data_IF_324154471345
#
_entry.id   IF_324154471345
#
_cell.length_a   1.000
_cell.length_b   1.000
_cell.length_c   1.000
_cell.angle_alpha   90.00
_cell.angle_beta   90.00
_cell.angle_gamma   90.00
#
_symmetry.space_group_name_H-M   'P 1'
#
loop_
_entity.id
_entity.type
_entity.pdbx_description
1 polymer ?
#
# COMPACT_ATOMS: atom_id res chain seq x y z
N UNK A 1 -18.01 -61.67 -55.32
CA UNK A 1 -17.07 -60.60 -55.40
C UNK A 1 -17.56 -59.70 -54.43
N UNK A 2 -16.98 -60.12 -53.05
CA UNK A 2 -17.59 -58.80 -51.97
C UNK A 2 -16.47 -58.12 -51.53
N UNK A 3 -16.96 -56.93 -51.57
CA UNK A 3 -16.02 -55.83 -51.20
C UNK A 3 -16.64 -55.29 -49.54
N UNK A 4 -15.91 -55.79 -48.51
CA UNK A 4 -16.43 -55.25 -47.38
C UNK A 4 -15.53 -54.07 -47.10
N UNK A 5 -16.24 -52.71 -47.35
CA UNK A 5 -15.91 -52.08 -46.74
C UNK A 5 -15.66 -51.44 -45.31
N UNK A 6 -14.30 -51.15 -44.57
CA UNK A 6 -14.42 -50.95 -43.18
C UNK A 6 -14.36 -49.37 -43.20
N UNK A 7 -15.50 -49.29 -42.34
CA UNK A 7 -15.66 -47.48 -41.32
C UNK A 7 -14.54 -47.60 -40.57
N UNK A 8 -13.94 -46.74 -40.31
CA UNK A 8 -12.92 -45.88 -39.46
C UNK A 8 -14.26 -45.14 -39.02
N UNK A 9 -14.75 -45.59 -37.39
CA UNK A 9 -14.73 -44.49 -36.76
C UNK A 9 -13.44 -43.44 -35.92
N UNK A 10 -13.63 -41.71 -35.92
CA UNK A 10 -12.62 -41.07 -35.68
C UNK A 10 -13.92 -40.51 -34.42
N UNK A 11 -13.00 -41.48 -32.98
CA UNK A 11 -13.07 -40.46 -31.77
C UNK A 11 -12.68 -39.58 -31.79
N UNK A 12 -13.34 -38.31 -31.56
CA UNK A 12 -13.20 -36.73 -30.90
C UNK A 12 -12.74 -36.89 -29.37
N UNK A 13 -12.19 -36.81 -29.04
CA UNK A 13 -11.49 -36.68 -27.75
C UNK A 13 -11.93 -34.82 -27.92
N UNK A 14 -13.06 -34.41 -27.09
CA UNK A 14 -13.56 -33.38 -26.42
C UNK A 14 -12.33 -33.06 -25.27
N UNK A 15 -11.67 -32.10 -25.82
CA UNK A 15 -10.78 -31.43 -24.58
C UNK A 15 -11.41 -30.40 -23.89
N UNK A 16 -12.05 -30.95 -22.87
CA UNK A 16 -12.90 -29.47 -21.70
C UNK A 16 -11.92 -28.99 -21.26
N UNK A 17 -11.91 -27.70 -21.62
CA UNK A 17 -10.87 -26.84 -21.04
C UNK A 17 -11.56 -26.53 -19.51
N UNK A 18 -11.05 -27.20 -18.81
CA UNK A 18 -11.08 -26.40 -17.16
C UNK A 18 -11.11 -25.38 -17.26
N UNK A 19 -11.37 -24.69 -17.23
CA UNK A 19 -11.41 -23.14 -16.63
C UNK A 19 -11.72 -23.51 -15.10
N UNK A 20 -10.09 -22.98 -14.89
CA UNK A 20 -9.62 -22.68 -13.60
C UNK A 20 -10.65 -21.44 -12.77
N UNK A 21 -11.22 -21.84 -12.24
CA UNK A 21 -12.10 -21.51 -11.26
C UNK A 21 -11.60 -19.97 -10.86
N UNK A 22 -11.76 -18.71 -11.40
CA UNK A 22 -11.11 -17.39 -10.74
C UNK A 22 -11.86 -17.47 -9.39
N UNK A 23 -10.98 -17.05 -8.05
CA UNK A 23 -11.38 -16.95 -6.82
C UNK A 23 -12.58 -15.73 -7.09
N UNK A 24 -13.11 -15.40 -6.36
CA UNK A 24 -13.96 -14.71 -6.24
C UNK A 24 -13.71 -13.43 -5.83
N UNK A 25 -13.70 -12.17 -6.27
CA UNK A 25 -12.95 -11.31 -6.12
C UNK A 25 -13.46 -10.28 -6.61
N UNK A 26 -13.43 -8.50 -6.43
CA UNK A 26 -13.59 -8.13 -7.19
C UNK A 26 -13.59 -7.67 -7.92
N UNK A 27 -14.31 -7.63 -9.23
CA UNK A 27 -14.64 -7.77 -10.55
C UNK A 27 -13.68 -6.40 -11.33
N UNK A 28 -12.66 -6.81 -12.18
CA UNK A 28 -11.62 -6.34 -12.64
C UNK A 28 -10.11 -5.45 -11.63
N UNK A 29 -10.20 -6.41 -10.57
CA UNK A 29 -8.96 -5.88 -9.54
C UNK A 29 -8.21 -6.12 -10.29
N UNK A 30 -7.10 -4.72 -10.13
CA UNK A 30 -5.62 -5.00 -10.41
C UNK A 30 -4.73 -5.09 -9.47
N UNK A 31 -4.78 -4.49 -8.38
CA UNK A 31 -4.30 -4.12 -7.77
C UNK A 31 -4.19 -2.45 -6.34
N UNK A 32 -3.56 -2.55 -5.74
CA UNK A 32 -3.72 -1.43 -4.67
C UNK A 32 -3.29 -0.39 -5.27
N UNK A 33 -4.11 0.71 -5.56
CA UNK A 33 -3.94 1.88 -6.19
C UNK A 33 -3.33 2.92 -4.63
N UNK A 34 -3.92 3.17 -3.77
CA UNK A 34 -3.46 4.18 -2.46
C UNK A 34 -4.00 3.96 -1.51
N UNK A 35 -3.13 4.55 -0.31
CA UNK A 35 -3.67 4.78 0.92
C UNK A 35 -3.93 5.72 1.22
N UNK A 36 -5.32 6.21 1.70
CA UNK A 36 -5.97 7.54 2.28
C UNK A 36 -5.37 7.69 3.70
N UNK A 37 -4.36 8.75 4.04
CA UNK A 37 -4.36 9.57 5.23
C UNK A 37 -4.61 10.95 5.76
N UNK A 38 -5.99 10.86 6.84
CA UNK A 38 -6.14 12.23 7.28
C UNK A 38 -4.85 12.32 7.99
N UNK A 39 -4.72 13.92 8.01
CA UNK A 39 -3.24 14.61 8.10
C UNK A 39 -3.63 15.91 9.34
N UNK A 40 -3.11 16.33 10.18
CA UNK A 40 -3.19 17.51 10.80
C UNK A 40 -2.91 18.80 10.18
N UNK A 41 -1.91 18.53 9.13
CA UNK A 41 -1.62 19.97 8.64
C UNK A 41 -1.07 19.60 7.45
N UNK A 42 -2.01 20.07 5.89
CA UNK A 42 -0.99 19.43 4.78
C UNK A 42 0.11 19.72 4.30
N UNK A 43 0.22 21.40 4.93
CA UNK A 43 1.83 21.53 4.59
C UNK A 43 2.94 20.97 5.10
N UNK A 44 2.69 20.26 6.50
CA UNK A 44 3.67 20.08 7.18
C UNK A 44 3.31 18.51 6.39
N UNK A 45 2.58 17.80 5.97
CA UNK A 45 2.60 16.28 5.49
C UNK A 45 2.72 16.40 4.16
N UNK A 46 3.09 17.26 3.07
CA UNK A 46 3.45 17.51 2.01
C UNK A 46 5.06 17.77 2.21
N UNK A 47 5.21 18.55 2.94
CA UNK A 47 7.01 18.81 3.13
C UNK A 47 7.96 17.35 3.55
N UNK A 48 6.78 16.80 4.70
CA UNK A 48 7.31 15.59 4.75
C UNK A 48 7.52 14.75 4.08
N UNK A 49 6.45 14.21 3.59
CA UNK A 49 6.72 13.14 1.92
C UNK A 49 7.69 13.76 1.29
N UNK A 50 7.73 15.09 0.86
CA UNK A 50 8.02 15.27 -0.50
C UNK A 50 9.72 15.46 -0.52
N UNK A 51 10.18 16.09 0.98
CA UNK A 51 11.33 16.67 1.25
C UNK A 51 12.27 15.54 2.53
N UNK A 52 11.40 14.48 2.84
CA UNK A 52 12.23 13.41 3.74
C UNK A 52 11.54 12.15 3.00
N UNK A 53 11.04 11.70 2.75
CA UNK A 53 10.31 10.74 2.09
C UNK A 53 11.20 10.32 1.05
N UNK A 54 11.06 11.41 0.39
CA UNK A 54 11.29 11.32 -1.86
C UNK A 54 10.17 11.51 -2.14
N UNK A 55 8.80 11.52 -1.94
CA UNK A 55 8.07 11.55 -2.57
C UNK A 55 7.88 12.49 -4.01
N UNK A 56 6.86 12.45 -4.67
CA UNK A 56 6.68 13.63 -5.71
C UNK A 56 4.88 13.64 -5.23
N UNK A 57 4.77 15.02 -5.24
CA UNK A 57 3.09 15.57 -5.25
C UNK A 57 2.86 15.85 -6.71
N UNK A 58 1.72 14.82 -6.79
CA UNK A 58 1.18 14.80 -8.70
C UNK A 58 -0.04 16.31 -8.98
N UNK A 59 -0.98 16.27 -7.23
CA UNK A 59 -2.01 16.81 -7.59
C UNK A 59 -2.26 17.37 -6.19
N UNK A 60 -3.40 18.35 -6.05
CA UNK A 60 -3.82 18.80 -4.91
C UNK A 60 -5.43 19.65 -5.70
N UNK A 61 -6.41 19.48 -4.84
CA UNK A 61 -7.15 20.05 -4.76
C UNK A 61 -8.31 20.43 -3.83
N UNK A 62 -9.33 20.66 -3.88
CA UNK A 62 -10.20 21.10 -2.77
C UNK A 62 -10.75 22.82 -2.63
N UNK A 63 -11.41 23.23 -1.75
CA UNK A 63 -12.16 22.69 -0.62
C UNK A 63 -13.57 21.58 -1.48
N UNK A 64 -14.14 20.93 -0.33
CA UNK A 64 -15.67 20.21 -0.41
C UNK A 64 -16.25 20.33 0.54
N UNK A 65 -17.31 20.35 0.26
CA UNK A 65 -18.58 20.55 1.43
C UNK A 65 -19.53 20.25 0.74
N UNK A 66 -20.88 19.28 1.66
CA UNK A 66 -22.14 19.05 0.83
C UNK A 66 -22.61 19.80 2.12
N UNK A 67 -23.48 21.08 2.46
CA UNK A 67 -24.16 21.37 3.08
C UNK A 67 -25.76 21.61 3.15
N UNK A 68 -26.27 20.74 1.84
CA UNK A 68 -27.71 20.59 1.70
C UNK A 68 -27.81 19.28 1.30
N UNK A 69 -26.62 18.22 0.56
CA UNK A 69 -27.25 17.11 0.57
C UNK A 69 -26.54 15.90 2.00
N UNK A 70 -26.31 14.75 1.30
CA UNK A 70 -26.10 13.92 2.48
C UNK A 70 -24.44 13.11 2.17
N UNK A 71 -23.52 13.63 0.61
CA UNK A 71 -22.71 13.35 0.31
C UNK A 71 -21.27 13.01 1.16
N UNK A 72 -20.95 14.04 2.52
CA UNK A 72 -19.99 13.58 2.82
C UNK A 72 -20.36 12.38 4.02
N UNK A 73 -21.86 11.96 4.77
CA UNK A 73 -22.07 10.88 5.66
C UNK A 73 -22.56 9.54 4.25
N UNK A 74 -23.31 9.88 2.96
CA UNK A 74 -23.44 8.46 2.89
C UNK A 74 -22.72 8.08 1.91
N UNK A 75 -21.48 8.88 1.42
CA UNK A 75 -20.09 8.71 0.17
C UNK A 75 -18.98 8.04 0.88
N UNK A 76 -18.53 9.47 2.02
CA UNK A 76 -17.80 9.08 2.97
C UNK A 76 -17.20 8.71 3.95
N UNK A 77 -18.78 8.63 4.28
CA UNK A 77 -18.69 7.91 6.02
C UNK A 77 -18.44 8.79 7.04
N UNK A 78 -18.37 9.87 6.56
CA UNK A 78 -18.08 10.74 7.62
C UNK A 78 -19.30 11.72 8.01
N UNK A 79 -18.82 13.29 9.35
CA UNK A 79 -19.98 13.26 9.67
C UNK A 79 -20.63 14.66 8.30
N UNK A 80 -22.08 14.73 8.23
CA UNK A 80 -22.41 15.45 7.23
C UNK A 80 -21.96 17.04 6.94
N UNK A 81 -21.42 17.35 7.94
CA UNK A 81 -21.05 19.08 8.49
C UNK A 81 -19.26 18.80 7.93
N UNK A 82 -18.85 17.68 8.07
CA UNK A 82 -17.36 17.75 7.83
C UNK A 82 -17.25 18.65 6.13
N UNK A 83 -15.70 18.60 6.16
CA UNK A 83 -15.27 19.84 5.17
C UNK A 83 -14.13 18.97 4.74
N UNK A 84 -13.77 18.48 3.69
CA UNK A 84 -12.56 18.36 2.95
C UNK A 84 -11.98 19.65 3.04
N UNK A 85 -10.67 19.91 3.38
CA UNK A 85 -9.94 21.47 3.31
C UNK A 85 -9.54 21.09 1.92
N UNK A 86 -8.95 20.29 1.79
CA UNK A 86 -7.44 19.95 0.73
C UNK A 86 -7.35 18.26 0.69
N UNK A 87 -7.42 18.16 -0.56
CA UNK A 87 -6.51 16.18 -0.38
C UNK A 87 -5.28 16.58 -1.40
N UNK A 88 -4.25 15.99 -1.30
CA UNK A 88 -3.12 16.25 -2.15
C UNK A 88 -2.93 14.24 -2.57
N UNK A 89 -2.13 14.31 -3.36
CA UNK A 89 -1.43 12.90 -4.26
C UNK A 89 -0.42 12.99 -4.04
N UNK A 90 0.55 12.15 -3.83
CA UNK A 90 1.91 11.96 -3.45
C UNK A 90 2.09 10.85 -3.88
N UNK A 91 3.27 10.67 -4.81
CA UNK A 91 3.81 9.71 -5.97
C UNK A 91 5.12 9.18 -4.83
N UNK A 92 5.46 7.61 -4.35
CA UNK A 92 6.41 7.47 -3.36
C UNK A 92 7.28 6.70 -4.51
N UNK A 93 7.99 6.82 -5.22
CA UNK A 93 9.29 5.87 -6.12
C UNK A 93 7.75 4.92 -7.24
N UNK A 94 8.52 3.41 -6.72
CA UNK A 94 7.40 2.48 -8.19
C UNK A 94 6.38 1.89 -7.21
N UNK A 95 5.68 2.04 -5.41
CA UNK A 95 4.89 1.83 -4.47
C UNK A 95 3.69 2.91 -5.29
N UNK A 96 2.47 2.18 -4.40
CA UNK A 96 1.08 2.68 -4.28
C UNK A 96 1.28 4.10 -3.74
N UNK A 97 0.28 4.81 -4.12
CA UNK A 97 0.21 6.36 -4.13
C UNK A 97 -0.58 6.86 -2.99
N UNK A 98 0.01 7.80 -2.08
CA UNK A 98 -0.61 8.30 -0.97
C UNK A 98 -1.72 9.22 -0.89
N UNK A 99 -2.60 9.11 -0.35
CA UNK A 99 -3.85 10.50 -0.61
C UNK A 99 -3.87 10.85 0.73
N UNK A 100 -3.14 12.35 0.99
CA UNK A 100 -3.65 13.02 2.19
C UNK A 100 -4.56 13.94 2.00
N UNK A 101 -5.57 13.87 2.92
CA UNK A 101 -6.77 14.60 3.11
C UNK A 101 -6.67 15.25 4.55
N UNK A 102 -6.36 16.68 4.08
CA UNK A 102 -7.05 17.84 5.48
C UNK A 102 -8.38 18.22 5.23
N UNK A 103 -8.96 17.44 6.63
CA UNK A 103 -10.70 17.36 6.94
C UNK A 103 -10.46 18.62 8.43
N UNK A 104 -11.93 18.85 8.16
CA UNK A 104 -12.44 19.72 9.20
C UNK A 104 -13.48 19.15 9.79
N UNK A 105 -14.14 18.39 10.87
CA UNK A 105 -15.03 18.12 10.98
C UNK A 105 -15.63 18.07 12.73
N UNK A 106 -16.83 18.37 13.30
CA UNK A 106 -17.51 18.61 14.50
C UNK A 106 -16.87 17.22 15.20
N UNK A 107 -16.83 16.10 15.00
CA UNK A 107 -16.75 14.93 15.40
C UNK A 107 -15.19 14.44 15.72
N UNK A 108 -14.19 15.26 14.79
CA UNK A 108 -12.79 14.80 14.73
C UNK A 108 -11.89 15.22 15.93
N UNK A 109 -11.39 13.53 15.52
CA UNK A 109 -10.30 13.10 16.81
C UNK A 109 -9.15 13.41 16.33
N UNK A 110 -8.27 13.90 17.32
CA UNK A 110 -6.68 14.13 16.86
C UNK A 110 -6.11 13.00 17.41
N UNK A 111 -6.07 11.50 17.03
CA UNK A 111 -5.70 10.59 17.72
C UNK A 111 -4.65 10.21 16.65
N UNK A 112 -3.61 9.59 16.40
CA UNK A 112 -2.52 8.62 16.20
C UNK A 112 -2.30 7.31 16.67
N UNK A 113 -3.14 6.82 16.42
CA UNK A 113 -3.16 4.68 16.87
C UNK A 113 -1.87 4.36 16.69
N UNK A 114 -1.53 3.40 17.80
CA UNK A 114 0.11 2.45 17.77
C UNK A 114 -0.09 1.54 16.89
N UNK A 115 0.80 0.77 16.48
CA UNK A 115 0.30 -0.12 15.62
C UNK A 115 -0.35 -1.67 16.17
N UNK A 116 -0.27 -1.47 17.40
CA UNK A 116 -1.21 -2.30 18.51
C UNK A 116 -2.38 -2.18 18.67
N UNK A 117 -3.09 -0.80 18.08
CA UNK A 117 -4.04 -0.98 18.47
C UNK A 117 -5.39 -1.34 16.97
N UNK A 118 -6.51 -1.59 17.06
CA UNK A 118 -7.16 -1.75 16.04
C UNK A 118 -7.73 -0.84 15.23
N UNK A 119 -7.18 -1.02 13.75
CA UNK A 119 -7.14 0.68 13.10
C UNK A 119 -5.77 0.80 13.01
N UNK A 120 -5.15 0.61 13.93
CA UNK A 120 -3.48 0.90 13.59
C UNK A 120 -2.72 0.28 12.39
N UNK A 121 -2.20 1.25 11.63
CA UNK A 121 -0.87 0.87 10.77
C UNK A 121 0.44 1.40 10.20
N UNK A 122 0.92 1.22 9.88
CA UNK A 122 2.14 1.81 9.34
C UNK A 122 2.13 1.67 7.66
N UNK A 123 2.96 2.86 6.74
CA UNK A 123 3.34 2.28 6.01
C UNK A 123 4.95 1.84 6.04
N UNK A 124 5.02 0.95 4.65
CA UNK A 124 6.84 0.43 5.10
C UNK A 124 7.42 1.12 3.54
N UNK A 125 8.18 1.51 3.52
CA UNK A 125 9.64 2.07 2.19
C UNK A 125 10.39 1.27 1.87
N UNK A 126 10.50 0.72 0.92
CA UNK A 126 11.55 -0.17 0.75
C UNK A 126 12.77 0.71 0.02
N UNK A 127 13.87 0.39 0.96
CA UNK A 127 15.15 1.15 0.83
C UNK A 127 16.17 0.09 0.71
N UNK A 128 17.56 0.64 -0.02
CA UNK A 128 18.56 -0.47 -0.53
C UNK A 128 19.34 -0.47 0.91
N UNK A 129 19.49 0.49 1.40
CA UNK A 129 20.61 0.20 2.88
C UNK A 129 19.24 0.79 4.16
N UNK A 130 18.83 -0.17 5.23
CA UNK A 130 18.18 0.32 6.64
C UNK A 130 19.51 1.07 6.99
N UNK A 131 20.23 1.10 7.45
CA UNK A 131 21.53 1.84 7.85
C UNK A 131 22.09 3.44 7.40
N UNK A 132 21.92 3.12 6.31
CA UNK A 132 22.08 4.64 5.11
C UNK A 132 20.58 5.24 5.75
N UNK A 133 19.61 4.83 5.29
CA UNK A 133 18.27 5.57 5.44
C UNK A 133 18.22 5.73 7.10
N UNK A 134 18.39 5.14 8.06
CA UNK A 134 18.48 5.77 9.77
C UNK A 134 19.09 6.75 9.96
N UNK A 135 20.71 6.61 9.10
CA UNK A 135 21.46 7.91 9.76
C UNK A 135 21.02 9.25 8.96
N UNK A 136 20.52 9.30 7.68
CA UNK A 136 19.48 10.15 6.51
C UNK A 136 18.36 10.75 7.56
N UNK A 137 17.59 9.90 8.09
CA UNK A 137 16.35 10.51 9.01
C UNK A 137 16.64 10.93 9.97
N UNK A 138 17.66 10.51 10.85
CA UNK A 138 18.44 11.17 12.43
C UNK A 138 18.87 12.70 11.82
N UNK A 139 19.87 12.47 10.67
CA UNK A 139 20.33 13.62 9.82
C UNK A 139 18.73 14.83 9.82
N UNK A 140 17.62 14.55 9.01
CA UNK A 140 16.80 14.97 9.14
C UNK A 140 16.06 15.56 10.74
N UNK A 141 15.82 14.71 11.77
CA UNK A 141 15.21 15.29 12.54
C UNK A 141 14.17 14.25 12.32
N UNK A 142 14.45 13.36 12.26
CA UNK A 142 12.94 12.49 12.02
C UNK A 142 13.27 11.28 13.58
N UNK A 143 11.91 11.19 14.24
CA UNK A 143 12.40 10.29 15.37
C UNK A 143 12.52 8.77 14.87
N UNK A 144 13.50 7.83 14.94
CA UNK A 144 13.58 6.58 14.95
C UNK A 144 13.19 5.60 15.99
N UNK A 145 12.95 4.27 15.86
CA UNK A 145 12.48 3.29 16.74
C UNK A 145 14.19 2.62 17.20
N UNK A 146 14.30 2.11 17.72
CA UNK A 146 15.36 0.92 17.99
C UNK A 146 15.58 0.36 16.64
N UNK A 147 16.60 0.08 16.11
CA UNK A 147 17.40 -0.54 15.00
C UNK A 147 18.70 0.51 14.16
N UNK A 148 19.26 -0.08 13.13
CA UNK A 148 17.94 -1.35 11.99
C UNK A 148 17.98 -2.90 12.73
N UNK A 149 17.05 -3.46 12.29
CA UNK A 149 16.65 -4.83 13.04
C UNK A 149 16.75 -5.97 11.89
N UNK A 150 18.06 -6.71 11.90
CA UNK A 150 17.78 -7.88 10.45
C UNK A 150 16.81 -8.94 11.41
N UNK A 151 16.30 -9.55 10.49
CA UNK A 151 15.37 -10.58 10.82
C UNK A 151 16.07 -12.01 10.56
N UNK A 152 16.30 -13.02 11.49
CA UNK A 152 17.75 -13.95 10.93
C UNK A 152 16.58 -15.25 10.70
N UNK A 153 15.37 -15.31 11.67
CA UNK A 153 14.55 -16.67 11.28
C UNK A 153 13.03 -16.13 11.21
N UNK A 154 12.74 -17.20 10.93
CA UNK A 154 10.72 -17.50 10.11
C UNK A 154 10.68 -17.02 8.77
N UNK A 155 9.91 -16.97 8.42
CA UNK A 155 9.19 -16.62 7.25
C UNK A 155 9.68 -15.23 6.75
N UNK A 156 9.62 -14.35 7.22
CA UNK A 156 10.95 -13.15 7.38
C UNK A 156 11.91 -12.80 7.14
N UNK A 157 13.07 -14.00 7.38
CA UNK A 157 14.11 -14.03 7.10
C UNK A 157 14.76 -13.61 6.00
N UNK A 158 15.69 -12.42 6.36
CA UNK A 158 16.12 -12.11 5.19
C UNK A 158 16.37 -10.47 5.08
N UNK A 159 15.14 -9.70 5.83
CA UNK A 159 15.06 -8.35 5.41
C UNK A 159 15.46 -7.90 7.05
N UNK A 160 15.96 -6.56 6.53
CA UNK A 160 16.06 -5.53 8.07
C UNK A 160 14.92 -4.34 7.84
N UNK A 161 14.54 -4.01 9.32
CA UNK A 161 13.68 -3.06 9.33
C UNK A 161 14.20 -1.95 10.42
N UNK A 162 13.16 -0.84 9.89
CA UNK A 162 13.33 0.13 10.82
C UNK A 162 12.43 0.97 10.75
N UNK A 163 11.53 0.89 12.42
CA UNK A 163 10.73 1.89 12.50
C UNK A 163 10.78 3.40 12.93
N UNK A 164 10.33 4.52 11.71
CA UNK A 164 10.16 5.83 12.54
C UNK A 164 8.74 6.50 12.44
N UNK A 165 8.60 7.98 12.59
CA UNK A 165 7.86 8.45 12.61
C UNK A 165 7.69 9.39 11.75
N UNK A 166 6.43 9.86 11.41
CA UNK A 166 6.15 11.59 11.24
C UNK A 166 5.88 12.27 12.30
N UNK A 167 5.95 14.02 11.64
CA UNK A 167 5.71 14.85 12.86
C UNK A 167 4.81 14.91 13.73
N UNK A 168 3.44 14.11 13.23
CA UNK A 168 2.50 14.06 13.59
C UNK A 168 1.80 12.76 14.23
N UNK A 169 3.22 11.78 13.88
CA UNK A 169 2.99 10.57 15.14
C UNK A 169 2.96 9.01 14.13
N UNK A 170 2.55 9.21 12.83
CA UNK A 170 2.04 8.32 12.41
C UNK A 170 3.21 7.38 11.78
N UNK A 171 3.32 6.12 12.22
CA UNK A 171 4.04 5.08 12.19
C UNK A 171 4.41 4.70 10.47
N UNK A 172 6.15 5.16 10.21
CA UNK A 172 6.35 4.61 9.30
C UNK A 172 7.43 3.18 8.80
N UNK A 173 8.10 2.84 8.37
CA UNK A 173 8.89 1.67 8.42
C UNK A 173 9.80 1.77 7.02
N UNK A 174 10.66 1.52 7.40
CA UNK A 174 11.94 1.65 6.18
C UNK A 174 12.41 -0.18 6.16
N UNK A 175 12.33 -0.47 5.36
CA UNK A 175 12.71 -2.55 5.04
C UNK A 175 13.77 -2.74 3.79
N UNK A 176 14.34 -3.04 3.92
CA UNK A 176 15.48 -3.98 3.04
C UNK A 176 15.27 -5.88 3.09
N UNK A 177 15.53 -6.06 1.95
CA UNK A 177 15.80 -7.46 1.57
C UNK A 177 16.15 -7.98 0.16
N UNK A 178 17.41 -7.49 0.14
CA UNK A 178 18.20 -7.32 -1.26
C UNK A 178 18.08 -8.84 -1.94
N UNK A 179 18.27 -10.05 -0.81
CA UNK A 179 18.24 -11.04 -1.58
C UNK A 179 17.05 -11.92 -1.28
N UNK A 180 15.99 -11.46 -1.11
CA UNK A 180 14.46 -11.81 -0.81
C UNK A 180 14.66 -12.59 0.45
N UNK A 181 13.67 -12.80 0.71
CA UNK A 181 12.66 -13.35 2.06
C UNK A 181 12.92 -14.62 2.35
N UNK A 182 12.97 -15.71 3.11
CA UNK A 182 13.01 -17.15 3.45
C UNK A 182 11.92 -17.63 2.69
N UNK A 183 10.76 -17.14 2.99
CA UNK A 183 9.28 -17.65 2.36
C UNK A 183 9.29 -17.59 1.06
N UNK A 184 9.90 -16.98 0.19
CA UNK A 184 9.75 -16.96 -1.44
C UNK A 184 10.16 -18.77 -1.53
N UNK A 185 10.75 -19.03 -0.83
CA UNK A 185 11.16 -20.69 -1.25
C UNK A 185 10.20 -21.77 -1.20
N UNK A 186 9.79 -21.94 -2.04
CA UNK A 186 8.14 -22.61 -2.91
C UNK A 186 7.31 -22.18 -2.27
N UNK A 187 7.00 -20.87 -2.24
CA UNK A 187 5.92 -19.63 -2.16
C UNK A 187 5.44 -19.99 -3.49
N UNK A 188 3.80 -20.32 -2.95
CA UNK A 188 2.31 -20.09 -4.37
C UNK A 188 2.39 -18.66 -4.63
N UNK A 189 2.19 -18.03 -3.70
CA UNK A 189 2.60 -16.33 -4.16
C UNK A 189 3.34 -15.56 -3.64
N UNK A 190 4.33 -14.96 -4.56
CA UNK A 190 5.31 -13.58 -4.26
C UNK A 190 4.99 -12.36 -4.09
N UNK A 191 4.97 -12.07 -2.86
CA UNK A 191 4.72 -10.15 -2.94
C UNK A 191 5.21 -9.52 -3.79
N UNK A 192 4.50 -8.69 -4.35
CA UNK A 192 5.23 -7.77 -5.15
C UNK A 192 6.11 -6.98 -4.04
N UNK A 193 7.38 -6.47 -5.04
CA UNK A 193 8.09 -5.73 -4.20
C UNK A 193 8.95 -4.49 -5.20
N UNK A 194 8.47 -3.34 -4.59
CA UNK A 194 9.41 -2.23 -5.53
C UNK A 194 10.83 -2.37 -5.58
N UNK A 195 11.29 -3.04 -4.90
CA UNK A 195 13.04 -3.58 -5.60
C UNK A 195 12.76 -4.29 -6.89
N UNK A 196 11.66 -4.81 -7.40
CA UNK A 196 11.46 -5.55 -8.70
C UNK A 196 9.95 -5.48 -9.32
N UNK A 197 9.65 -4.00 -9.73
CA UNK A 197 8.10 -3.58 -9.72
C UNK A 197 8.19 -4.35 -11.24
N UNK A 198 8.65 -4.83 -12.26
CA UNK A 198 8.30 -5.21 -12.86
C UNK A 198 8.25 -6.59 -12.99
N UNK A 199 7.86 -7.61 -12.31
CA UNK A 199 7.83 -9.19 -11.74
C UNK A 199 6.20 -9.22 -11.02
#
# INVERSE_FOLDING_TARGET
MNYATRGAMLAAILFGSMGAASADAIPGMRGHDHTGLTVPDMKQAVDFFTNVVGCKKAMSFGPFADDKGTFMQDVLGVDPKAVIEEITMVRCGYGSNIELFKYTAPDQKDLTPKNSDIGGFHIAFYVDDVAAAKAYLEAKGVKTRMGPLPVKEGPAAGQTILYFQAPWGLQLEAISYPDGMAYEKGAETVLWSPKDPTK
#
